data_IF_373355035510
#
_entry.id   IF_373355035510
#
_cell.length_a   1.000
_cell.length_b   1.000
_cell.length_c   1.000
_cell.angle_alpha   90.00
_cell.angle_beta   90.00
_cell.angle_gamma   90.00
#
_symmetry.space_group_name_H-M   'P 1'
#
loop_
_entity.id
_entity.type
_entity.pdbx_description
1 polymer ?
#
# COMPACT_ATOMS: atom_id res chain seq x y z
N UNK A 1 -6.07 19.99 -1.97
CA UNK A 1 -7.15 18.47 -2.13
C UNK A 1 -6.98 17.59 -3.22
N UNK A 2 -6.36 16.70 -3.00
CA UNK A 2 -6.65 15.43 -4.14
C UNK A 2 -7.81 15.15 -5.20
N UNK A 3 -7.98 14.91 -6.53
CA UNK A 3 -8.82 14.49 -7.04
C UNK A 3 -8.39 13.00 -7.35
N UNK A 4 -9.44 12.36 -7.61
CA UNK A 4 -9.12 10.58 -7.95
C UNK A 4 -8.40 10.79 -9.37
N UNK A 5 -8.37 11.25 -10.07
CA UNK A 5 -7.54 11.39 -11.42
C UNK A 5 -6.10 11.53 -10.35
N UNK A 6 -5.75 12.52 -9.79
CA UNK A 6 -4.38 13.07 -9.45
C UNK A 6 -4.08 11.77 -8.69
N UNK A 7 -4.72 10.98 -7.84
CA UNK A 7 -4.59 9.65 -6.75
C UNK A 7 -3.87 9.25 -7.76
N UNK A 8 -4.86 8.39 -8.71
CA UNK A 8 -4.40 6.88 -9.62
C UNK A 8 -3.37 7.69 -10.87
N UNK A 9 -3.06 9.03 -10.93
CA UNK A 9 -1.76 9.41 -11.62
C UNK A 9 -0.65 9.38 -11.22
N UNK A 10 -0.23 9.68 -9.80
CA UNK A 10 0.83 9.69 -8.97
C UNK A 10 0.90 7.99 -8.60
N UNK A 11 -0.27 7.00 -8.08
CA UNK A 11 -0.19 5.99 -8.01
C UNK A 11 0.68 4.88 -8.93
N UNK A 12 0.09 5.52 -10.20
CA UNK A 12 0.91 4.87 -11.38
C UNK A 12 2.26 5.22 -11.58
N UNK A 13 2.53 6.48 -11.60
CA UNK A 13 4.18 6.81 -11.23
C UNK A 13 4.59 6.03 -10.29
N UNK A 14 4.43 5.87 -9.37
CA UNK A 14 4.88 5.25 -8.35
C UNK A 14 5.23 3.29 -8.54
N UNK A 15 4.16 2.87 -9.54
CA UNK A 15 4.04 2.05 -10.19
C UNK A 15 5.28 1.25 -11.22
N UNK A 16 4.83 2.33 -11.95
CA UNK A 16 6.13 2.33 -13.18
C UNK A 16 7.71 2.74 -12.80
N UNK A 17 7.63 3.85 -11.69
CA UNK A 17 9.28 3.87 -11.09
C UNK A 17 9.68 2.28 -10.20
N UNK A 18 8.58 1.71 -9.62
CA UNK A 18 9.13 0.61 -8.97
C UNK A 18 9.38 -0.39 -10.13
N UNK A 19 8.53 -0.81 -10.84
CA UNK A 19 8.70 -1.93 -11.71
C UNK A 19 9.78 -1.49 -12.86
N UNK A 20 10.67 -0.58 -12.74
CA UNK A 20 11.79 -0.62 -13.39
C UNK A 20 13.00 -1.08 -13.19
N UNK A 21 12.80 -1.27 -11.27
CA UNK A 21 13.56 -1.81 -10.62
C UNK A 21 12.81 -3.64 -10.03
N UNK A 22 11.68 -3.32 -9.87
CA UNK A 22 11.39 -5.04 -9.66
C UNK A 22 10.68 -5.29 -10.34
N UNK A 23 10.70 -6.92 -10.97
CA UNK A 23 9.07 -7.38 -11.52
C UNK A 23 8.33 -7.99 -10.49
N UNK A 24 7.46 -6.66 -10.34
CA UNK A 24 6.14 -6.84 -9.47
C UNK A 24 5.15 -6.87 -10.84
N UNK A 25 3.93 -8.06 -10.26
CA UNK A 25 2.41 -7.90 -11.11
C UNK A 25 1.48 -7.38 -9.91
N UNK A 26 0.82 -6.16 -9.91
CA UNK A 26 0.20 -5.62 -9.47
C UNK A 26 -1.14 -4.77 -10.41
N UNK A 27 -2.18 -4.84 -9.78
CA UNK A 27 -3.30 -3.67 -10.53
C UNK A 27 -3.35 -3.16 -9.69
N UNK A 28 -3.61 -1.34 -10.10
CA UNK A 28 -4.12 -0.39 -9.12
C UNK A 28 -5.41 -0.05 -9.41
N UNK A 29 -6.69 0.19 -8.61
CA UNK A 29 -7.98 0.67 -8.41
C UNK A 29 -7.89 1.53 -7.37
N UNK A 30 -8.82 2.59 -8.42
CA UNK A 30 -9.48 3.66 -7.35
C UNK A 30 -10.98 2.70 -6.67
N UNK A 31 -11.30 2.97 -5.29
CA UNK A 31 -12.49 1.72 -4.84
C UNK A 31 -13.18 3.26 -4.53
N UNK A 32 -14.86 2.66 -4.27
CA UNK A 32 -15.30 3.75 -3.40
C UNK A 32 -15.42 3.93 -2.13
N UNK A 33 -15.17 4.84 -1.32
CA UNK A 33 -15.43 4.51 -0.07
C UNK A 33 -15.54 3.37 1.04
N UNK A 34 -17.53 3.14 0.23
CA UNK A 34 -17.78 2.25 1.30
C UNK A 34 -17.31 0.75 0.93
N UNK A 35 -16.94 0.81 -0.67
CA UNK A 35 -15.70 -0.43 -0.79
C UNK A 35 -14.88 -0.71 -0.15
N UNK A 36 -13.72 0.56 0.23
CA UNK A 36 -12.83 0.60 0.63
C UNK A 36 -12.87 -0.12 2.01
N UNK A 37 -14.00 0.81 2.97
CA UNK A 37 -14.50 -0.40 4.26
C UNK A 37 -14.85 -1.44 4.08
N UNK A 38 -15.62 -2.02 3.00
CA UNK A 38 -16.10 -3.73 3.32
C UNK A 38 -14.46 -4.19 3.53
N UNK A 39 -13.58 -3.80 2.53
CA UNK A 39 -12.09 -4.86 2.25
C UNK A 39 -11.33 -4.27 3.08
N UNK A 40 -11.15 -3.39 3.90
CA UNK A 40 -10.74 -2.97 5.78
C UNK A 40 -10.99 -3.65 5.98
N UNK A 41 -12.77 -4.22 6.72
CA UNK A 41 -13.28 -4.68 7.76
C UNK A 41 -12.86 -6.65 7.27
N UNK A 42 -12.47 -6.85 6.80
CA UNK A 42 -12.21 -8.38 6.29
C UNK A 42 -10.59 -8.55 6.61
N UNK A 43 -9.64 -6.97 6.55
CA UNK A 43 -8.24 -7.73 7.25
C UNK A 43 -8.18 -7.65 8.82
N UNK A 44 -7.77 -9.15 9.06
CA UNK A 44 -7.80 -8.97 10.75
C UNK A 44 -6.55 -7.93 11.30
N UNK A 45 -5.68 -7.32 10.56
CA UNK A 45 -4.96 -5.74 10.99
C UNK A 45 -5.89 -4.80 11.20
N UNK A 46 -6.75 -4.35 10.66
CA UNK A 46 -7.81 -3.56 10.40
C UNK A 46 -9.06 -3.72 11.66
N UNK A 47 -9.38 -4.94 11.95
CA UNK A 47 -10.28 -4.99 12.60
C UNK A 47 -10.05 -4.69 13.95
N UNK A 48 -8.55 -4.76 14.65
CA UNK A 48 -8.43 -4.07 15.85
C UNK A 48 -7.99 -2.48 15.89
N UNK A 49 -7.85 -1.92 14.69
CA UNK A 49 -7.73 -0.70 14.67
C UNK A 49 -9.17 -0.04 14.37
N UNK A 50 -10.11 -0.74 14.31
CA UNK A 50 -11.91 -0.23 13.82
C UNK A 50 -12.13 -0.39 15.19
N UNK A 51 -12.06 -1.44 16.02
CA UNK A 51 -12.63 -1.65 17.39
C UNK A 51 -12.25 -1.25 18.46
N UNK A 52 -10.70 -0.11 18.39
CA UNK A 52 -10.53 0.65 19.07
C UNK A 52 -10.79 2.19 18.98
N UNK A 53 -11.41 2.29 17.88
CA UNK A 53 -12.38 3.68 17.30
C UNK A 53 -10.61 4.86 16.76
N UNK A 54 -9.34 4.14 16.42
CA UNK A 54 -8.71 5.09 16.00
C UNK A 54 -8.52 5.32 14.77
N UNK A 55 -8.19 6.38 14.09
CA UNK A 55 -8.21 6.96 12.97
C UNK A 55 -7.55 5.92 12.11
N UNK A 56 -7.83 5.21 10.92
CA UNK A 56 -7.11 4.47 9.97
C UNK A 56 -5.85 5.18 9.42
N UNK A 57 -5.05 4.51 9.68
CA UNK A 57 -3.17 5.24 9.49
C UNK A 57 -3.09 4.27 7.66
N UNK A 58 -4.22 3.39 7.36
CA UNK A 58 -3.93 2.35 6.06
C UNK A 58 -4.60 3.46 5.07
N UNK A 59 -3.92 3.97 4.41
CA UNK A 59 -4.16 4.48 2.61
C UNK A 59 -4.62 3.85 1.78
N UNK A 60 -3.74 2.54 1.59
CA UNK A 60 -3.88 1.64 0.35
C UNK A 60 -4.27 0.69 1.29
N UNK A 61 -5.12 -0.52 0.76
CA UNK A 61 -5.27 -1.92 0.74
C UNK A 61 -4.72 -2.78 -0.34
N UNK A 62 -4.01 -3.79 -0.10
CA UNK A 62 -3.61 -4.52 -0.74
C UNK A 62 -4.48 -6.15 -0.58
N UNK A 63 -5.44 -6.28 -1.64
CA UNK A 63 -6.51 -7.36 -1.83
C UNK A 63 -4.99 -8.37 -2.80
N UNK A 64 -5.34 -9.87 -2.53
CA UNK A 64 -4.53 -10.89 -2.52
C UNK A 64 -5.29 -11.91 -3.51
N UNK A 65 -5.28 -12.11 -4.57
CA UNK A 65 -6.28 -12.86 -5.48
C UNK A 65 -5.90 -13.76 -6.88
N UNK A 66 -6.39 -14.05 -7.64
CA UNK A 66 -5.43 -14.63 -9.19
C UNK A 66 -4.40 -13.42 -9.54
N UNK A 67 -4.91 -11.92 -9.41
CA UNK A 67 -3.88 -10.51 -9.69
C UNK A 67 -3.85 -9.69 -8.11
N UNK A 68 -3.01 -9.68 -7.96
CA UNK A 68 -2.08 -8.17 -6.78
C UNK A 68 -2.87 -7.80 -7.13
N UNK A 69 -4.09 -6.62 -6.18
CA UNK A 69 -4.37 -5.45 -6.36
C UNK A 69 -4.43 -4.23 -5.46
N UNK A 70 -3.97 -3.62 -5.17
CA UNK A 70 -3.95 -2.28 -4.53
C UNK A 70 -4.90 -1.19 -4.59
N UNK A 71 -5.91 -1.69 -3.54
CA UNK A 71 -7.13 -0.52 -3.60
C UNK A 71 -6.85 0.93 -2.92
N UNK A 72 -6.85 2.35 -3.70
CA UNK A 72 -7.15 3.31 -2.90
C UNK A 72 -8.58 4.21 -3.01
N UNK A 73 -8.67 4.94 -2.14
CA UNK A 73 -10.02 5.70 -2.75
C UNK A 73 -9.20 7.52 -2.08
N UNK A 74 -9.55 8.73 -2.68
CA UNK A 74 -9.16 9.72 -3.10
C UNK A 74 -10.04 10.68 -1.30
N UNK A 75 -10.98 10.02 -0.72
CA UNK A 75 -11.62 11.05 0.45
C UNK A 75 -10.33 10.48 1.74
N UNK A 76 -9.98 9.05 1.68
CA UNK A 76 -8.91 8.84 2.29
C UNK A 76 -7.97 8.99 2.26
N UNK A 77 -6.87 9.13 1.41
CA UNK A 77 -5.89 9.72 0.72
C UNK A 77 -5.75 11.57 1.49
N UNK A 78 -7.28 12.51 1.20
CA UNK A 78 -6.91 13.54 1.57
C UNK A 78 -7.57 13.83 2.86
N UNK A 79 -7.90 12.80 3.82
CA UNK A 79 -7.57 12.69 5.38
C UNK A 79 -6.57 12.61 5.72
N UNK A 80 -5.73 11.84 5.07
CA UNK A 80 -4.02 11.64 5.51
C UNK A 80 -3.01 12.61 5.13
N UNK A 81 -3.14 13.41 4.24
CA UNK A 81 -1.92 14.33 3.55
C UNK A 81 -2.68 14.85 2.51
N UNK A 82 -2.04 16.16 2.20
CA UNK A 82 -2.06 17.31 1.27
C UNK A 82 -0.54 16.81 0.03
N UNK A 83 0.11 16.13 0.69
CA UNK A 83 1.31 16.16 0.16
C UNK A 83 1.42 15.00 -1.11
N UNK A 84 1.87 14.85 -2.59
CA UNK A 84 1.41 14.19 -3.39
C UNK A 84 2.69 13.07 -3.25
N UNK A 85 4.01 13.15 -3.04
CA UNK A 85 4.86 12.60 -2.48
C UNK A 85 4.71 11.60 -1.20
N UNK A 86 3.35 11.27 -0.42
CA UNK A 86 2.95 10.64 0.45
C UNK A 86 2.22 9.49 -0.30
N UNK A 87 1.32 10.24 -1.13
CA UNK A 87 0.86 9.08 -2.05
C UNK A 87 1.55 8.01 -2.75
N UNK A 88 2.75 8.57 -3.14
CA UNK A 88 3.76 7.54 -4.23
C UNK A 88 4.51 6.73 -2.97
N UNK A 89 4.49 7.20 -1.96
CA UNK A 89 5.08 6.66 -0.69
C UNK A 89 4.32 5.20 -0.35
N UNK A 90 3.11 5.51 -0.21
CA UNK A 90 2.35 4.62 -0.12
C UNK A 90 2.25 3.55 -1.15
N UNK A 91 2.06 3.59 -2.02
CA UNK A 91 2.24 2.87 -3.26
C UNK A 91 3.32 2.00 -2.93
N UNK A 92 4.37 2.61 -2.97
CA UNK A 92 6.10 2.09 -2.86
C UNK A 92 5.91 0.98 -1.66
N UNK A 93 5.47 1.26 -0.93
CA UNK A 93 5.16 0.72 0.34
C UNK A 93 3.96 -0.63 0.19
N UNK A 94 3.11 -0.50 -0.43
CA UNK A 94 2.19 -1.79 -0.64
C UNK A 94 3.38 -2.91 -1.82
N UNK A 95 3.44 -1.66 -2.44
CA UNK A 95 4.49 -3.05 -3.35
C UNK A 95 5.50 -3.25 -3.09
N UNK A 96 6.06 -2.74 -2.35
CA UNK A 96 7.35 -3.98 -1.42
C UNK A 96 6.83 -5.29 -0.35
N UNK A 97 5.21 -5.01 -0.08
CA UNK A 97 4.72 -6.38 0.13
C UNK A 97 4.01 -7.18 -0.55
N UNK A 98 3.65 -7.02 -1.75
CA UNK A 98 3.22 -7.87 -2.40
C UNK A 98 4.37 -8.37 -3.36
N UNK A 99 6.09 -7.30 -3.42
CA UNK A 99 6.94 -8.21 -4.08
C UNK A 99 8.08 -9.28 -3.30
N UNK A 100 8.03 -8.88 -1.93
CA UNK A 100 8.33 -9.48 -0.77
C UNK A 100 7.88 -10.78 -0.83
N UNK A 101 6.27 -10.49 -0.59
CA UNK A 101 5.14 -11.58 -0.80
C UNK A 101 5.60 -13.06 -1.61
N UNK A 102 5.94 -12.23 -2.81
CA UNK A 102 5.82 -13.51 -3.66
C UNK A 102 7.56 -14.20 -3.89
N UNK A 103 8.05 -13.13 -3.31
CA UNK A 103 9.97 -14.09 -3.11
C UNK A 103 9.56 -15.01 -1.99
N UNK A 104 9.23 -14.51 -0.86
CA UNK A 104 8.71 -15.39 0.13
C UNK A 104 8.38 -16.70 -0.27
N UNK A 105 7.29 -16.80 -0.77
CA UNK A 105 5.94 -17.71 -1.44
C UNK A 105 6.94 -18.60 -2.26
N UNK A 106 8.05 -18.40 -3.49
CA UNK A 106 9.02 -18.63 -3.82
C UNK A 106 9.97 -19.83 -3.71
N UNK A 107 10.06 -19.48 -2.09
CA UNK A 107 11.42 -19.70 -1.48
C UNK A 107 11.19 -20.82 0.19
N UNK A 108 9.24 -21.12 0.18
CA UNK A 108 8.73 -21.90 0.77
C UNK A 108 8.89 -21.40 2.43
N UNK A 109 9.14 -20.23 2.93
CA UNK A 109 9.67 -20.03 4.18
C UNK A 109 7.95 -19.59 5.17
N UNK A 110 7.87 -20.30 5.85
CA UNK A 110 6.85 -20.07 6.99
C UNK A 110 6.58 -18.57 7.26
N UNK A 111 5.73 -17.66 7.33
CA UNK A 111 5.51 -16.16 7.32
C UNK A 111 4.97 -15.78 8.45
N UNK A 112 5.30 -15.33 9.93
CA UNK A 112 4.85 -14.89 10.89
C UNK A 112 5.62 -13.55 11.57
N UNK A 113 5.16 -12.76 11.63
CA UNK A 113 5.74 -11.78 12.37
C UNK A 113 6.96 -10.56 12.06
N UNK A 114 7.91 -10.98 10.41
CA UNK A 114 8.74 -10.10 9.89
C UNK A 114 8.61 -9.65 8.72
N UNK A 115 6.88 -9.60 8.41
CA UNK A 115 6.82 -8.30 7.16
C UNK A 115 7.19 -7.28 7.10
N UNK A 116 6.85 -6.37 7.94
CA UNK A 116 6.70 -4.95 7.66
C UNK A 116 8.33 -4.56 8.23
N UNK A 117 8.95 -5.01 8.54
CA UNK A 117 10.28 -4.57 9.07
C UNK A 117 11.43 -4.74 7.93
N UNK A 118 10.78 -6.24 6.97
CA UNK A 118 11.52 -6.01 5.47
C UNK A 118 10.83 -5.40 4.73
N UNK A 119 9.83 -4.64 4.54
CA UNK A 119 9.38 -3.28 3.56
C UNK A 119 9.99 -2.49 4.32
N UNK A 120 10.28 -2.07 5.54
CA UNK A 120 11.12 -0.89 6.01
C UNK A 120 12.24 -0.79 5.74
N UNK A 121 13.49 -2.12 5.64
CA UNK A 121 14.64 -1.94 4.88
C UNK A 121 14.71 -1.82 3.72
N UNK A 122 13.87 -2.51 2.71
CA UNK A 122 13.93 -2.30 1.72
C UNK A 122 13.39 -0.86 0.91
N UNK A 123 12.19 0.00 1.96
CA UNK A 123 11.96 1.25 1.35
C UNK A 123 12.98 2.30 2.38
N UNK A 124 13.87 1.80 3.35
CA UNK A 124 14.86 2.63 3.37
C UNK A 124 16.30 2.49 2.45
N UNK A 125 16.34 1.18 2.04
CA UNK A 125 17.49 1.05 1.42
C UNK A 125 17.45 1.82 -0.45
N UNK A 126 16.03 1.30 -0.91
CA UNK A 126 15.49 1.50 -2.38
C UNK A 126 15.05 2.67 -2.52
N UNK A 127 13.99 3.32 -1.72
CA UNK A 127 13.52 4.61 -1.76
C UNK A 127 13.37 5.16 -0.13
N UNK A 128 14.65 5.72 0.09
CA UNK A 128 15.06 6.70 1.28
C UNK A 128 13.91 7.79 1.55
N UNK A 129 14.05 8.44 0.14
CA UNK A 129 13.50 9.77 -0.02
C UNK A 129 11.74 9.95 0.66
N UNK A 130 11.03 8.21 0.69
CA UNK A 130 9.48 8.26 1.06
C UNK A 130 9.48 7.66 2.69
N UNK A 131 10.75 7.06 2.96
CA UNK A 131 11.13 6.61 4.48
C UNK A 131 9.98 7.79 5.64
N UNK A 132 10.33 9.20 5.10
CA UNK A 132 9.90 9.96 6.09
C UNK A 132 8.44 10.06 6.63
N UNK A 133 7.69 9.53 5.29
CA UNK A 133 6.20 9.56 5.62
C UNK A 133 5.77 8.48 6.16
N UNK A 134 6.83 7.75 7.13
CA UNK A 134 6.23 6.68 7.47
C UNK A 134 6.35 6.49 9.27
N UNK A 135 7.32 7.81 9.71
CA UNK A 135 7.81 8.14 10.48
C UNK A 135 6.98 8.44 11.63
#
# INVERSE_FOLDING_TARGET
MFSKKQVKSLANEAHIEFSKKHKVFCQISMVSLDKFWKLAKKSPLIKDEIKRKIPLKVGALVVHGEEELICLNEDIMNNLTDNPEFVKAIVFHELCHVFLKNKVMGRDLKEEVKSENRVDLMMKEEFPKYVKYFV
#
